data_IF_247976027348
#
_entry.id   IF_247976027348
#
_cell.length_a   1.000
_cell.length_b   1.000
_cell.length_c   1.000
_cell.angle_alpha   90.00
_cell.angle_beta   90.00
_cell.angle_gamma   90.00
#
_symmetry.space_group_name_H-M   'P 1'
#
loop_
_entity.id
_entity.type
_entity.pdbx_description
1 polymer ?
#
# COMPACT_ATOMS: atom_id res chain seq x y z
N UNK A 1 -7.53 23.18 22.15
CA UNK A 1 -7.77 21.74 22.53
C UNK A 1 -6.70 20.99 22.78
N UNK A 2 -6.20 20.58 23.40
CA UNK A 2 -4.35 20.12 23.88
C UNK A 2 -4.53 18.88 23.74
N UNK A 3 -3.37 18.34 22.68
CA UNK A 3 -3.15 17.41 21.84
C UNK A 3 -2.49 16.24 23.81
N UNK A 4 -3.31 15.78 24.48
CA UNK A 4 -3.15 14.88 25.48
C UNK A 4 -2.71 13.08 24.73
N UNK A 5 -3.58 13.18 23.79
CA UNK A 5 -3.06 11.34 23.54
C UNK A 5 -1.31 11.58 22.99
N UNK A 6 -0.65 12.72 22.47
CA UNK A 6 0.25 11.46 21.94
C UNK A 6 1.58 11.50 22.62
N UNK A 7 1.34 11.58 24.22
CA UNK A 7 2.33 11.22 25.42
C UNK A 7 2.71 10.04 25.09
N UNK A 8 1.49 8.97 24.81
CA UNK A 8 1.51 7.89 25.54
C UNK A 8 1.56 6.82 24.54
N UNK A 9 1.99 7.16 23.36
CA UNK A 9 2.21 6.29 22.47
C UNK A 9 3.37 5.53 22.80
N UNK A 10 3.83 4.34 22.47
CA UNK A 10 4.86 3.62 22.24
C UNK A 10 5.19 3.80 21.62
N UNK A 11 6.93 4.47 21.49
CA UNK A 11 7.64 4.40 20.15
C UNK A 11 7.38 3.14 19.45
N UNK A 12 7.49 2.43 19.27
CA UNK A 12 7.22 1.65 17.96
C UNK A 12 6.00 1.72 17.72
N UNK A 13 5.17 1.97 17.83
CA UNK A 13 3.70 2.66 16.90
C UNK A 13 3.84 5.06 16.65
N UNK A 14 5.26 4.95 16.28
CA UNK A 14 5.17 5.91 15.90
C UNK A 14 6.76 5.79 14.50
N UNK A 15 6.13 4.94 13.69
CA UNK A 15 7.00 4.36 12.50
C UNK A 15 6.90 6.46 12.03
N UNK A 16 8.35 6.28 10.72
CA UNK A 16 8.30 7.58 9.80
C UNK A 16 7.89 6.66 8.45
N UNK A 17 7.02 8.05 8.00
CA UNK A 17 6.92 8.05 6.15
C UNK A 17 7.79 8.63 5.38
N UNK A 18 8.19 7.44 4.76
CA UNK A 18 9.53 7.57 3.76
C UNK A 18 9.06 7.75 1.98
N UNK A 19 9.55 9.22 2.13
CA UNK A 19 9.80 9.86 0.78
C UNK A 19 10.80 9.29 -0.37
N UNK A 20 10.40 9.52 -1.35
CA UNK A 20 11.87 9.58 -2.37
C UNK A 20 12.36 10.71 -2.33
N UNK A 21 13.72 11.11 -3.07
CA UNK A 21 13.56 12.14 -3.11
C UNK A 21 13.55 13.44 -4.07
N UNK A 22 12.59 12.74 -4.87
CA UNK A 22 11.59 13.82 -4.84
C UNK A 22 9.75 14.44 -5.09
N UNK A 23 10.17 13.56 -2.89
CA UNK A 23 9.41 14.02 -1.76
C UNK A 23 7.90 13.70 -1.93
N UNK A 24 8.16 12.17 -2.99
CA UNK A 24 6.89 11.28 -3.19
C UNK A 24 6.84 10.38 -2.22
N UNK A 25 5.78 9.61 -1.60
CA UNK A 25 6.07 8.56 -1.05
C UNK A 25 6.49 7.37 -2.19
N UNK A 26 7.59 6.51 -0.98
CA UNK A 26 8.09 5.71 -2.00
C UNK A 26 7.07 4.29 -2.89
N UNK A 27 6.09 4.08 -1.70
CA UNK A 27 4.72 3.29 -1.36
C UNK A 27 3.37 4.48 -1.13
N UNK A 28 2.66 4.29 -2.02
CA UNK A 28 0.99 4.77 -1.20
C UNK A 28 0.44 2.94 -0.45
N UNK A 29 0.88 1.95 -0.86
CA UNK A 29 -0.25 0.84 -0.36
C UNK A 29 0.67 -0.21 -1.30
N UNK A 30 1.25 -1.28 0.37
CA UNK A 30 1.20 -0.29 1.57
C UNK A 30 2.17 0.47 1.95
N UNK A 31 1.63 1.57 2.64
CA UNK A 31 2.16 2.85 2.60
C UNK A 31 3.41 2.33 3.26
N UNK A 32 4.88 3.44 2.31
CA UNK A 32 5.86 3.47 3.18
C UNK A 32 6.49 3.87 4.44
N UNK A 33 6.20 2.54 5.52
CA UNK A 33 6.86 3.33 6.45
C UNK A 33 8.16 2.71 7.30
N UNK A 34 8.99 3.27 7.79
CA UNK A 34 9.95 3.07 8.51
C UNK A 34 9.71 2.66 10.25
N UNK A 35 10.69 1.39 11.10
CA UNK A 35 10.32 1.75 12.06
C UNK A 35 11.04 3.05 12.64
N UNK A 36 10.99 3.41 13.68
CA UNK A 36 11.32 4.62 14.73
C UNK A 36 13.52 4.57 14.68
N UNK A 37 13.68 2.83 15.07
CA UNK A 37 15.24 2.53 14.81
C UNK A 37 15.78 2.74 13.57
N UNK A 38 14.96 2.23 12.40
CA UNK A 38 15.59 2.23 11.00
C UNK A 38 15.57 3.78 10.98
N UNK A 39 14.48 4.58 11.31
CA UNK A 39 14.78 5.88 10.61
C UNK A 39 15.71 6.55 11.35
N UNK A 40 16.38 6.29 12.88
CA UNK A 40 17.07 7.00 13.55
C UNK A 40 18.52 6.83 13.10
N UNK A 41 18.42 4.89 12.64
CA UNK A 41 20.18 4.91 11.93
C UNK A 41 20.73 5.38 10.80
N UNK A 42 19.28 5.77 9.52
CA UNK A 42 19.45 6.19 8.55
C UNK A 42 19.81 7.71 8.69
N UNK A 43 19.57 8.38 9.50
CA UNK A 43 19.47 9.43 9.98
C UNK A 43 21.06 9.86 10.23
N UNK A 44 21.38 9.07 11.07
CA UNK A 44 22.75 8.81 11.77
C UNK A 44 23.76 8.16 10.36
N UNK A 45 23.41 7.72 9.72
CA UNK A 45 24.29 7.37 8.26
C UNK A 45 24.44 8.26 6.99
N UNK A 46 23.56 9.17 7.46
CA UNK A 46 23.56 10.44 6.43
C UNK A 46 22.48 9.92 4.77
N UNK A 47 21.92 8.97 5.10
CA UNK A 47 20.77 8.73 3.63
C UNK A 47 19.90 9.09 3.36
N UNK A 48 19.06 9.86 4.81
CA UNK A 48 18.03 10.46 4.62
C UNK A 48 18.33 12.31 4.93
N UNK A 49 17.05 13.13 4.75
CA UNK A 49 16.96 14.08 5.00
C UNK A 49 15.49 14.25 5.87
N UNK A 50 15.62 14.58 7.20
CA UNK A 50 14.09 14.66 7.84
C UNK A 50 13.81 16.07 7.52
N UNK A 51 12.49 15.70 7.39
CA UNK A 51 11.28 16.76 6.41
C UNK A 51 10.33 17.21 7.81
N UNK A 52 10.18 16.45 8.57
CA UNK A 52 8.56 16.42 9.57
C UNK A 52 9.13 15.74 10.77
N UNK A 53 8.56 15.97 12.09
CA UNK A 53 9.25 15.60 13.03
C UNK A 53 7.74 15.18 13.62
N UNK A 54 7.56 14.28 14.88
CA UNK A 54 6.97 13.71 15.81
C UNK A 54 7.01 15.23 16.54
N UNK A 55 6.17 15.08 18.08
CA UNK A 55 6.13 15.99 19.01
C UNK A 55 6.48 15.32 20.54
N UNK A 56 7.95 14.58 20.24
CA UNK A 56 8.43 13.52 20.60
C UNK A 56 10.03 13.76 20.72
N UNK A 57 10.38 13.23 21.93
CA UNK A 57 12.24 13.57 21.97
C UNK A 57 12.95 12.19 22.29
N UNK A 58 13.44 11.19 21.37
CA UNK A 58 14.64 10.12 21.64
C UNK A 58 15.37 10.89 22.31
N UNK A 59 16.56 10.15 23.34
CA UNK A 59 17.00 10.72 24.74
C UNK A 59 17.98 9.13 24.47
N UNK A 60 19.34 9.74 24.79
CA UNK A 60 20.73 8.30 25.31
C UNK A 60 21.74 9.15 25.69
N UNK A 61 22.50 8.23 26.20
CA UNK A 61 23.47 9.04 27.12
C UNK A 61 24.18 10.21 26.89
N UNK A 62 24.50 10.15 25.68
CA UNK A 62 24.86 11.29 25.10
C UNK A 62 24.08 12.26 23.84
N UNK A 63 22.92 11.95 23.60
CA UNK A 63 22.42 12.26 22.48
C UNK A 63 21.17 12.62 22.66
N UNK A 64 20.55 13.56 22.08
CA UNK A 64 18.83 13.61 22.27
C UNK A 64 18.56 14.29 20.90
N UNK A 65 17.68 13.67 20.18
CA UNK A 65 16.53 14.77 18.85
C UNK A 65 15.69 14.37 19.12
N UNK A 66 15.04 15.38 18.14
CA UNK A 66 13.04 15.19 18.27
C UNK A 66 12.74 13.75 16.66
N UNK A 67 11.82 13.04 17.46
CA UNK A 67 11.83 11.81 16.82
C UNK A 67 10.91 12.43 15.27
N UNK A 68 11.70 11.64 14.05
CA UNK A 68 11.44 12.05 12.87
C UNK A 68 10.23 11.22 12.62
N UNK A 69 8.89 12.12 12.17
CA UNK A 69 7.69 11.25 11.47
C UNK A 69 7.72 11.45 10.07
N UNK A 70 8.73 12.07 9.54
CA UNK A 70 8.69 12.13 7.90
C UNK A 70 10.13 12.19 6.99
N UNK A 71 10.72 11.53 6.22
CA UNK A 71 11.94 11.35 5.90
C UNK A 71 12.10 10.97 4.64
N UNK A 72 12.77 11.90 3.67
CA UNK A 72 12.92 11.85 2.65
C UNK A 72 14.42 10.92 2.11
N UNK A 73 14.75 10.28 1.02
CA UNK A 73 15.70 9.66 0.64
C UNK A 73 16.65 10.67 -0.22
N UNK A 74 17.69 10.56 0.02
CA UNK A 74 18.86 11.90 -0.52
C UNK A 74 19.01 10.81 -2.08
N UNK A 75 18.57 9.72 -2.31
CA UNK A 75 19.42 9.26 -3.84
C UNK A 75 17.93 8.68 -4.23
N UNK A 76 17.12 9.18 -5.53
CA UNK A 76 16.15 8.69 -5.78
C UNK A 76 15.91 7.40 -6.04
N UNK A 77 15.26 6.73 -5.61
CA UNK A 77 14.67 5.41 -6.34
C UNK A 77 14.19 5.11 -7.05
N UNK A 78 14.31 4.86 -8.71
CA UNK A 78 12.80 4.90 -9.90
C UNK A 78 12.22 3.44 -9.34
N UNK A 79 11.10 4.06 -9.33
CA UNK A 79 10.22 3.13 -9.32
C UNK A 79 10.32 2.10 -10.41
N UNK A 80 9.71 0.77 -10.01
CA UNK A 80 9.80 -0.22 -10.76
C UNK A 80 7.95 0.08 -11.66
N UNK A 81 8.50 -0.02 -12.88
CA UNK A 81 7.43 0.18 -13.75
C UNK A 81 6.05 -0.89 -13.83
N UNK A 82 6.83 -1.92 -13.82
CA UNK A 82 5.73 -3.45 -13.43
C UNK A 82 5.62 -3.85 -12.34
N UNK A 83 4.56 -3.78 -11.73
CA UNK A 83 4.67 -4.78 -10.51
C UNK A 83 4.62 -6.39 -10.32
N UNK A 84 4.90 -6.51 -9.30
CA UNK A 84 5.80 -7.62 -8.78
C UNK A 84 3.98 -8.88 -9.01
N UNK A 85 3.72 -9.79 -9.74
CA UNK A 85 2.47 -10.56 -9.19
C UNK A 85 2.73 -11.58 -7.83
N UNK A 86 1.52 -10.43 -7.01
CA UNK A 86 1.75 -11.50 -5.44
C UNK A 86 0.06 -10.91 -5.36
N UNK A 87 -0.61 -12.09 -4.47
CA UNK A 87 -1.72 -12.03 -4.11
C UNK A 87 -2.28 -10.43 -3.53
N UNK A 88 -1.34 -9.47 -2.84
CA UNK A 88 -1.48 -8.55 -2.74
C UNK A 88 -1.87 -7.54 -3.61
N UNK A 89 -1.43 -7.09 -4.76
CA UNK A 89 -1.21 -6.52 -5.78
C UNK A 89 -2.35 -6.91 -6.37
N UNK A 90 -2.65 -7.91 -6.79
CA UNK A 90 -4.11 -8.69 -7.24
C UNK A 90 -5.21 -8.57 -7.29
N UNK A 91 -5.55 -8.16 -5.50
CA UNK A 91 -6.45 -7.34 -4.92
C UNK A 91 -6.65 -5.87 -5.03
N UNK A 92 -5.57 -5.49 -4.66
CA UNK A 92 -5.34 -3.83 -5.19
C UNK A 92 -6.03 -3.40 -6.41
N UNK A 93 -5.34 -3.99 -7.41
CA UNK A 93 -5.43 -4.06 -8.98
C UNK A 93 -6.97 -4.22 -9.05
N UNK A 94 -7.82 -5.43 -8.28
CA UNK A 94 -9.13 -5.57 -8.28
C UNK A 94 -9.70 -4.45 -7.06
N UNK A 95 -8.94 -3.55 -6.48
CA UNK A 95 -10.06 -2.96 -5.69
C UNK A 95 -10.62 -3.62 -4.26
N UNK A 96 -9.88 -4.50 -4.22
CA UNK A 96 -10.39 -5.76 -2.96
C UNK A 96 -11.26 -5.80 -2.80
N UNK A 97 -12.29 -6.55 -4.22
CA UNK A 97 -13.38 -6.70 -4.34
C UNK A 97 -13.92 -7.78 -5.78
N UNK A 98 -14.47 -8.76 -5.11
CA UNK A 98 -15.15 -9.47 -5.98
C UNK A 98 -15.27 -9.43 -7.56
N UNK A 99 -14.52 -10.10 -8.62
CA UNK A 99 -15.12 -9.84 -9.49
C UNK A 99 -16.32 -9.76 -10.48
N UNK A 100 -16.98 -10.97 -10.03
CA UNK A 100 -18.02 -11.36 -10.32
C UNK A 100 -19.68 -10.60 -9.68
N UNK A 101 -19.08 -10.63 -8.11
CA UNK A 101 -20.67 -9.97 -7.53
C UNK A 101 -20.05 -9.10 -6.57
N UNK A 102 -19.02 -8.46 -6.58
CA UNK A 102 -18.62 -7.14 -5.99
C UNK A 102 -18.23 -7.27 -4.69
N UNK A 103 -18.58 -8.32 -4.01
CA UNK A 103 -18.24 -8.12 -2.51
C UNK A 103 -17.07 -8.36 -2.12
N UNK A 104 -16.93 -7.51 -1.04
CA UNK A 104 -15.06 -7.50 -0.39
C UNK A 104 -14.72 -8.38 0.51
N UNK A 105 -16.13 -9.23 1.13
CA UNK A 105 -15.79 -10.44 1.92
C UNK A 105 -14.93 -11.86 1.69
N UNK A 106 -14.55 -12.14 2.31
CA UNK A 106 -13.91 -13.68 2.22
C UNK A 106 -13.24 -13.85 0.78
N UNK A 107 -12.42 -12.61 0.56
CA UNK A 107 -11.34 -12.64 -1.01
C UNK A 107 -10.56 -13.57 -0.74
N UNK A 108 -10.69 -14.43 -2.39
CA UNK A 108 -9.54 -15.47 -2.77
C UNK A 108 -9.22 -15.35 -4.13
N UNK A 109 -8.28 -16.08 -4.22
CA UNK A 109 -7.93 -15.98 -6.35
C UNK A 109 -8.59 -17.04 -6.69
N UNK A 110 -9.22 -16.66 -7.98
CA UNK A 110 -9.65 -17.51 -9.07
C UNK A 110 -8.61 -17.38 -10.25
N UNK A 111 -9.00 -18.80 -11.01
CA UNK A 111 -8.40 -18.74 -12.33
C UNK A 111 -9.16 -18.32 -13.24
N UNK A 112 -9.04 -18.13 -14.17
CA UNK A 112 -9.91 -17.66 -15.51
C UNK A 112 -10.64 -19.07 -16.35
N UNK A 113 -9.03 -19.45 -16.88
CA UNK A 113 -8.15 -20.65 -17.05
C UNK A 113 -8.23 -21.16 -15.84
N UNK A 114 -8.75 -22.64 -15.43
CA UNK A 114 -8.40 -23.53 -14.57
C UNK A 114 -7.27 -24.06 -14.72
N UNK A 115 -6.47 -24.17 -13.83
CA UNK A 115 -5.11 -24.69 -13.54
C UNK A 115 -5.05 -26.26 -14.06
N UNK A 116 -6.05 -26.77 -14.18
CA UNK A 116 -6.08 -28.16 -14.29
C UNK A 116 -6.22 -28.21 -16.03
N UNK A 117 -6.85 -27.46 -16.80
CA UNK A 117 -7.13 -26.92 -18.10
C UNK A 117 -5.38 -26.44 -18.45
N UNK A 118 -4.79 -25.97 -18.00
CA UNK A 118 -3.57 -25.50 -18.43
C UNK A 118 -3.03 -24.01 -18.45
N UNK A 119 -4.12 -23.38 -17.37
CA UNK A 119 -4.22 -21.95 -17.01
C UNK A 119 -3.01 -22.03 -15.88
N UNK A 120 -2.48 -20.89 -16.60
CA UNK A 120 -1.00 -20.23 -15.79
C UNK A 120 -1.60 -19.27 -14.88
N UNK A 121 -0.53 -19.00 -13.86
CA UNK A 121 -1.15 -18.06 -12.42
C UNK A 121 -0.39 -16.84 -12.71
N UNK A 122 -1.09 -16.26 -13.38
CA UNK A 122 -0.59 -15.05 -14.58
C UNK A 122 -1.41 -13.72 -14.08
N UNK A 123 -1.10 -12.10 -15.02
CA UNK A 123 -2.06 -10.99 -14.67
C UNK A 123 -3.07 -11.28 -15.12
N UNK A 124 -3.26 -11.90 -16.33
CA UNK A 124 -4.29 -12.46 -17.58
C UNK A 124 -5.16 -13.31 -17.33
N UNK A 125 -4.81 -14.28 -15.78
CA UNK A 125 -5.70 -15.28 -15.66
C UNK A 125 -6.33 -15.20 -14.37
N UNK A 126 -5.50 -14.58 -13.56
CA UNK A 126 -6.31 -14.60 -12.07
C UNK A 126 -7.10 -12.99 -11.75
N UNK A 127 -7.70 -13.38 -11.36
CA UNK A 127 -8.93 -12.24 -10.86
C UNK A 127 -9.13 -12.38 -9.25
N UNK A 128 -9.95 -11.67 -8.46
CA UNK A 128 -10.58 -11.49 -7.02
C UNK A 128 -11.71 -12.16 -6.98
N UNK A 129 -12.05 -13.31 -6.28
CA UNK A 129 -13.37 -13.62 -6.23
C UNK A 129 -13.62 -13.51 -4.82
N UNK A 130 -14.50 -13.82 -4.05
CA UNK A 130 -14.85 -14.34 -2.94
C UNK A 130 -15.21 -15.89 -2.80
N UNK A 131 -15.23 -16.26 -1.58
CA UNK A 131 -15.14 -17.74 -1.57
C UNK A 131 -16.19 -18.44 -2.12
N UNK A 132 -17.54 -18.01 -2.16
CA UNK A 132 -18.83 -18.32 -3.02
C UNK A 132 -19.05 -18.52 -4.12
N UNK A 133 -18.41 -17.49 -4.82
CA UNK A 133 -18.11 -17.51 -6.18
C UNK A 133 -17.12 -18.16 -6.73
N UNK A 134 -15.80 -18.28 -6.02
CA UNK A 134 -15.13 -19.29 -6.70
C UNK A 134 -15.82 -20.57 -6.71
N UNK A 135 -15.93 -21.15 -5.17
CA UNK A 135 -16.74 -22.32 -5.47
C UNK A 135 -17.85 -22.97 -6.47
N UNK A 136 -18.49 -21.41 -6.47
CA UNK A 136 -19.55 -21.56 -7.98
C UNK A 136 -19.33 -22.21 -9.17
N UNK A 137 -18.21 -20.75 -9.57
CA UNK A 137 -17.42 -21.06 -10.78
C UNK A 137 -16.71 -22.65 -10.61
N UNK A 138 -15.80 -23.17 -9.59
CA UNK A 138 -15.09 -24.34 -9.79
C UNK A 138 -14.17 -24.40 -10.88
N UNK A 139 -13.95 -25.76 -10.90
CA UNK A 139 -12.51 -25.81 -12.17
C UNK A 139 -13.64 -25.58 -13.67
N UNK A 140 -14.56 -25.26 -13.89
CA UNK A 140 -15.33 -24.85 -15.16
C UNK A 140 -14.53 -23.05 -15.86
N UNK A 141 -14.76 -23.00 -17.56
CA UNK A 141 -14.79 -22.15 -17.94
C UNK A 141 -15.31 -20.64 -17.52
N UNK A 142 -15.28 -19.57 -17.32
CA UNK A 142 -15.91 -18.70 -17.75
C UNK A 142 -17.05 -18.71 -18.29
N UNK A 143 -16.88 -19.24 -19.52
CA UNK A 143 -18.24 -19.24 -20.76
C UNK A 143 -19.10 -20.14 -20.22
N UNK A 144 -18.47 -21.11 -19.33
CA UNK A 144 -19.63 -22.48 -19.36
C UNK A 144 -20.07 -22.11 -17.46
N UNK A 145 -19.40 -21.44 -16.85
CA UNK A 145 -20.05 -21.20 -15.30
C UNK A 145 -21.37 -20.24 -15.55
N UNK A 146 -21.45 -19.42 -16.55
CA UNK A 146 -22.44 -18.69 -16.45
C UNK A 146 -22.39 -17.32 -15.75
N UNK A 147 -21.26 -17.05 -15.42
CA UNK A 147 -20.67 -15.73 -14.81
C UNK A 147 -20.33 -15.03 -15.70
N UNK A 148 -20.44 -13.50 -15.07
CA UNK A 148 -19.75 -12.15 -15.84
C UNK A 148 -18.72 -11.98 -14.65
N UNK A 149 -17.55 -11.02 -15.48
CA UNK A 149 -16.68 -10.42 -14.79
C UNK A 149 -17.27 -8.94 -14.95
N UNK A 150 -16.52 -8.10 -13.63
CA UNK A 150 -17.35 -6.96 -13.91
C UNK A 150 -16.19 -6.16 -14.44
N UNK A 151 -14.84 -6.93 -14.41
CA UNK A 151 -13.96 -6.18 -15.24
C UNK A 151 -12.77 -7.36 -15.57
N UNK A 152 -12.23 -7.45 -17.34
CA UNK A 152 -10.96 -8.44 -17.66
C UNK A 152 -9.72 -8.33 -16.57
N UNK A 153 -9.47 -9.04 -16.33
CA UNK A 153 -7.77 -9.47 -15.69
C UNK A 153 -6.93 -8.54 -16.63
N UNK A 154 -5.51 -7.96 -16.09
CA UNK A 154 -5.01 -7.25 -16.95
C UNK A 154 -3.59 -7.34 -15.84
N UNK A 155 -2.18 -6.81 -16.45
CA UNK A 155 -1.45 -6.68 -16.00
C UNK A 155 -1.38 -5.04 -15.69
N UNK A 156 -1.51 -4.51 -14.29
CA UNK A 156 -1.17 -2.95 -13.99
C UNK A 156 0.30 -2.70 -13.99
N UNK A 157 0.02 -1.12 -14.16
CA UNK A 157 1.18 -0.23 -14.08
C UNK A 157 1.37 -0.23 -12.25
N UNK A 158 2.89 0.32 -12.00
CA UNK A 158 2.77 0.63 -10.59
C UNK A 158 1.92 2.19 -10.29
N UNK A 159 1.83 2.42 -11.24
CA UNK A 159 0.66 3.82 -11.05
C UNK A 159 -0.47 3.66 -10.86
N UNK A 160 -0.92 2.78 -11.61
CA UNK A 160 -2.67 1.92 -11.71
C UNK A 160 -2.60 1.19 -9.99
N UNK A 161 -1.30 0.81 -9.84
CA UNK A 161 -1.37 0.50 -8.46
C UNK A 161 -1.69 1.57 -7.16
N UNK A 162 -0.49 2.42 -7.29
CA UNK A 162 -0.82 3.71 -6.34
C UNK A 162 -2.28 4.50 -6.36
N UNK A 163 -2.33 4.82 -7.86
CA UNK A 163 -3.82 5.64 -7.33
C UNK A 163 -5.12 4.90 -7.29
N UNK A 164 -5.08 3.31 -6.87
CA UNK A 164 -5.94 2.69 -6.58
C UNK A 164 -5.67 2.16 -4.84
N UNK A 165 -4.73 2.34 -4.51
CA UNK A 165 -3.83 2.45 -3.09
C UNK A 165 -4.54 3.59 -2.41
N UNK A 166 -4.61 4.40 -2.99
CA UNK A 166 -5.24 6.31 -2.56
C UNK A 166 -6.66 5.88 -1.81
N UNK A 167 -7.48 5.05 -2.44
CA UNK A 167 -8.58 4.78 -1.95
C UNK A 167 -8.76 3.87 -0.84
N UNK A 168 -7.68 2.95 -0.40
CA UNK A 168 -7.61 2.50 0.70
C UNK A 168 -6.48 3.02 1.59
N UNK A 169 -6.37 4.14 2.59
CA UNK A 169 -5.63 4.78 3.29
C UNK A 169 -5.56 3.48 4.51
N UNK A 170 -4.25 3.54 5.44
CA UNK A 170 -4.57 2.85 6.28
C UNK A 170 -5.24 3.48 7.47
N UNK A 171 -5.58 2.49 8.53
CA UNK A 171 -6.00 2.58 9.79
C UNK A 171 -5.76 4.15 10.64
N UNK A 172 -4.05 4.09 10.65
CA UNK A 172 -4.02 5.07 11.41
C UNK A 172 -2.79 6.40 10.28
N UNK A 173 -3.50 7.35 10.24
CA UNK A 173 -2.19 8.39 9.66
C UNK A 173 -1.98 9.35 10.34
N UNK A 174 -0.56 10.04 10.32
CA UNK A 174 -0.51 10.73 11.30
C UNK A 174 -0.33 12.25 10.61
N UNK A 175 -0.93 13.60 11.15
CA UNK A 175 -1.13 14.53 10.63
C UNK A 175 0.03 15.07 9.33
N UNK A 176 1.12 14.96 10.17
CA UNK A 176 2.30 15.37 9.37
C UNK A 176 2.77 14.58 8.35
N UNK A 177 1.57 13.71 7.95
CA UNK A 177 2.01 13.10 6.61
C UNK A 177 1.05 13.30 5.31
N UNK A 178 -0.28 14.08 5.92
CA UNK A 178 -1.82 14.17 5.06
C UNK A 178 -0.43 15.29 3.80
N UNK A 179 0.27 16.19 3.99
CA UNK A 179 0.53 17.04 2.58
C UNK A 179 1.13 16.13 1.67
N UNK A 180 1.79 15.21 2.30
CA UNK A 180 2.75 14.60 1.20
C UNK A 180 1.52 13.46 0.50
N UNK A 181 0.76 12.55 1.13
CA UNK A 181 -0.05 11.74 0.88
C UNK A 181 -1.39 12.09 -0.30
N UNK A 182 -1.88 13.45 -0.16
CA UNK A 182 -2.81 14.18 -0.78
C UNK A 182 -2.30 14.98 -1.72
N UNK A 183 -0.88 15.12 -2.04
CA UNK A 183 -0.88 16.38 -2.87
C UNK A 183 -1.18 16.82 -3.95
N UNK A 184 -1.92 15.64 -4.60
CA UNK A 184 -1.82 16.17 -6.12
C UNK A 184 -3.33 15.99 -5.89
N UNK A 185 -4.52 15.79 -5.00
CA UNK A 185 -5.85 16.01 -4.92
C UNK A 185 -5.74 17.67 -5.47
N UNK A 186 -6.76 17.55 -6.24
CA UNK A 186 -7.48 19.05 -6.85
C UNK A 186 -8.28 19.66 -5.57
N UNK A 187 -7.67 20.65 -5.41
CA UNK A 187 -8.52 21.59 -4.29
C UNK A 187 -9.94 21.89 -4.90
N UNK A 188 -10.69 21.75 -4.17
CA UNK A 188 -12.26 22.23 -4.36
C UNK A 188 -12.04 23.48 -4.15
N UNK A 189 -12.61 24.44 -5.53
CA UNK A 189 -13.14 25.67 -5.12
C UNK A 189 -13.94 26.79 -4.34
#
# INVERSE_FOLDING_TARGET
MNNIFEKDISLEKCPALVLNADYRPLSYYPLSLWSWQDTVKSVFLDRVVIVNHYDRVIRSPSFSMKLPSVIALKSFIKPQSNPNFTRFNVFLRDKFSCQYCGSKNDLTFDHLLPRSKGGKTDWDNVVTACSSCNVQKGGRLLKTSGMKLNQLPYQPTTEDLHRNGKNFPPNFLHKSWMDYLYWDVELEP
#
